data_IF_472654080873
#
_entry.id   IF_472654080873
#
_cell.length_a   1.000
_cell.length_b   1.000
_cell.length_c   1.000
_cell.angle_alpha   90.00
_cell.angle_beta   90.00
_cell.angle_gamma   90.00
#
_symmetry.space_group_name_H-M   'P 1'
#
loop_
_entity.id
_entity.type
_entity.pdbx_description
1 polymer ?
#
# COMPACT_ATOMS: atom_id res chain seq x y z
N UNK A 1 14.52 -10.32 2.66
CA UNK A 1 14.44 -9.94 0.87
C UNK A 1 14.48 -11.23 -0.03
N UNK A 2 15.49 -12.49 0.71
CA UNK A 2 15.64 -13.60 -0.44
C UNK A 2 14.43 -14.33 -0.70
N UNK A 3 13.55 -14.36 0.56
CA UNK A 3 12.36 -15.16 0.33
C UNK A 3 11.51 -14.89 -0.59
N UNK A 4 11.03 -13.30 -0.12
CA UNK A 4 10.00 -12.75 -1.61
C UNK A 4 10.92 -11.59 -1.99
N UNK A 5 11.65 -12.01 -3.17
CA UNK A 5 12.66 -10.81 -3.78
C UNK A 5 11.34 -9.61 -4.49
N UNK A 6 12.11 -8.65 -4.98
CA UNK A 6 11.26 -7.41 -5.89
C UNK A 6 11.18 -7.94 -7.26
N UNK A 7 10.16 -8.01 -7.75
CA UNK A 7 10.14 -7.81 -9.45
C UNK A 7 10.72 -6.97 -10.10
N UNK A 8 11.02 -7.07 -11.24
CA UNK A 8 11.40 -5.98 -12.24
C UNK A 8 9.99 -4.72 -12.28
N UNK A 9 8.94 -5.12 -12.36
CA UNK A 9 7.88 -4.46 -12.44
C UNK A 9 7.67 -3.59 -11.04
N UNK A 10 7.82 -4.36 -9.52
CA UNK A 10 7.61 -3.35 -8.64
C UNK A 10 8.46 -2.50 -8.50
N UNK A 11 10.08 -3.07 -8.70
CA UNK A 11 11.02 -1.72 -8.94
C UNK A 11 10.88 -0.20 -9.95
N UNK A 12 10.23 -1.32 -10.97
CA UNK A 12 10.21 -0.11 -11.82
C UNK A 12 8.58 0.67 -11.38
N UNK A 13 7.47 0.57 -11.05
CA UNK A 13 6.91 0.58 -10.66
C UNK A 13 7.02 1.98 -8.95
N UNK A 14 8.05 1.30 -8.53
CA UNK A 14 8.32 2.10 -7.31
C UNK A 14 9.15 3.89 -7.26
N UNK A 15 10.33 3.41 -8.63
CA UNK A 15 11.10 3.83 -9.24
C UNK A 15 10.58 5.37 -9.78
N UNK A 16 9.51 5.42 -10.78
CA UNK A 16 8.43 5.79 -11.20
C UNK A 16 7.86 6.60 -10.65
N UNK A 17 7.08 6.56 -9.99
CA UNK A 17 6.11 6.99 -8.56
C UNK A 17 6.58 7.53 -7.70
N UNK A 18 8.13 7.53 -7.77
CA UNK A 18 8.71 8.17 -6.75
C UNK A 18 9.49 9.49 -7.27
N UNK A 19 9.36 8.98 -8.27
CA UNK A 19 10.24 10.21 -9.72
C UNK A 19 8.93 11.33 -10.00
N UNK A 20 7.77 10.91 -10.04
CA UNK A 20 6.14 11.62 -10.22
C UNK A 20 5.86 12.57 -8.86
N UNK A 21 6.07 11.92 -7.88
CA UNK A 21 5.87 12.42 -6.68
C UNK A 21 6.83 13.78 -6.24
N UNK A 22 8.26 13.22 -6.22
CA UNK A 22 8.72 14.45 -6.55
C UNK A 22 8.79 15.40 -6.92
N UNK A 23 8.48 15.25 -8.73
CA UNK A 23 8.17 16.57 -9.46
C UNK A 23 6.97 16.92 -9.40
N UNK A 24 5.50 16.66 -8.58
CA UNK A 24 4.77 17.29 -7.82
C UNK A 24 5.58 18.18 -6.82
N UNK A 25 6.31 17.42 -5.95
CA UNK A 25 6.35 18.13 -4.73
C UNK A 25 7.42 19.71 -4.82
N UNK A 26 8.30 19.35 -6.33
CA UNK A 26 9.05 20.04 -6.47
C UNK A 26 8.40 21.41 -7.19
N UNK A 27 7.22 21.25 -7.93
CA UNK A 27 6.61 21.79 -8.49
C UNK A 27 6.83 21.80 -10.33
N UNK A 28 7.38 20.81 -10.50
CA UNK A 28 7.89 20.73 -11.69
C UNK A 28 6.59 19.90 -12.36
N UNK A 29 5.59 18.93 -12.12
CA UNK A 29 4.43 18.95 -12.08
C UNK A 29 3.42 19.25 -11.48
N UNK A 30 2.40 19.54 -12.56
CA UNK A 30 1.07 20.26 -11.46
C UNK A 30 -0.35 19.56 -11.45
N UNK A 31 -0.07 18.21 -11.55
CA UNK A 31 -0.91 17.30 -11.03
C UNK A 31 -0.97 16.91 -9.36
N UNK A 32 -1.77 16.49 -8.88
CA UNK A 32 -2.41 16.04 -7.98
C UNK A 32 -1.55 14.59 -7.47
N UNK A 33 -0.89 14.84 -5.82
CA UNK A 33 -0.85 13.42 -5.79
C UNK A 33 -2.24 13.07 -4.67
N UNK A 34 -2.83 11.60 -5.12
CA UNK A 34 -3.65 11.69 -3.93
C UNK A 34 -3.63 10.21 -3.45
N UNK A 35 -3.20 9.76 -2.31
CA UNK A 35 -2.96 8.69 -1.41
C UNK A 35 -4.55 8.35 -0.93
N UNK A 36 -5.07 7.05 -1.54
CA UNK A 36 -6.32 7.20 -1.08
C UNK A 36 -6.21 5.04 -1.21
N UNK A 37 -6.95 4.35 -0.14
CA UNK A 37 -7.07 3.29 0.05
C UNK A 37 -8.18 2.91 1.36
N UNK A 38 -7.79 1.97 1.56
CA UNK A 38 -8.15 1.24 3.04
C UNK A 38 -7.61 1.94 4.07
N UNK A 39 -8.56 2.04 5.19
CA UNK A 39 -8.01 2.85 6.60
C UNK A 39 -6.79 2.18 7.15
N UNK A 40 -6.98 0.63 7.22
CA UNK A 40 -6.07 -0.65 7.12
C UNK A 40 -6.39 -1.77 6.36
N UNK A 41 -5.14 -2.48 5.97
CA UNK A 41 -5.50 -3.97 5.19
C UNK A 41 -5.34 -4.59 6.33
N UNK A 42 -6.45 -5.65 6.57
CA UNK A 42 -6.83 -6.54 7.53
C UNK A 42 -6.78 -8.19 6.65
N UNK A 43 -7.61 -8.10 5.10
CA UNK A 43 -7.73 -9.03 4.49
C UNK A 43 -6.79 -8.46 2.81
N UNK A 44 -5.99 -9.52 2.57
CA UNK A 44 -5.20 -9.40 1.37
C UNK A 44 -6.01 -9.66 0.20
N UNK A 45 -6.83 -10.31 -0.06
CA UNK A 45 -7.65 -10.37 -1.19
C UNK A 45 -8.34 -8.93 -1.37
N UNK A 46 -8.93 -8.86 -0.50
CA UNK A 46 -9.94 -7.70 -0.79
C UNK A 46 -8.77 -7.09 -1.15
N UNK A 47 -7.61 -6.81 -0.51
CA UNK A 47 -6.73 -5.32 -0.90
C UNK A 47 -6.44 -5.44 -2.53
N UNK A 48 -6.00 -6.72 -2.54
CA UNK A 48 -5.67 -6.81 -4.37
C UNK A 48 -7.22 -6.51 -5.62
N UNK A 49 -8.25 -6.83 -5.23
CA UNK A 49 -9.48 -6.69 -5.51
C UNK A 49 -9.93 -5.15 -5.75
N UNK A 50 -9.44 -4.20 -4.52
CA UNK A 50 -9.18 -2.83 -4.73
C UNK A 50 -8.24 -2.13 -5.49
N UNK A 51 -7.13 -2.98 -5.59
CA UNK A 51 -6.01 -1.97 -6.16
C UNK A 51 -6.00 -2.53 -7.58
N UNK A 52 -6.77 -3.43 -7.84
CA UNK A 52 -7.44 -3.91 -9.56
C UNK A 52 -8.10 -2.91 -10.24
N UNK A 53 -9.25 -2.44 -9.37
CA UNK A 53 -9.82 -1.26 -9.57
C UNK A 53 -9.60 0.32 -9.43
N UNK A 54 -8.82 0.30 -8.65
CA UNK A 54 -7.48 1.67 -8.51
C UNK A 54 -6.88 1.82 -9.46
N UNK A 55 -6.27 0.74 -9.77
CA UNK A 55 -5.34 1.41 -11.21
C UNK A 55 -6.33 1.92 -12.36
N UNK A 56 -7.26 0.94 -12.93
CA UNK A 56 -8.10 1.59 -13.88
C UNK A 56 -8.20 3.24 -13.78
N UNK A 57 -8.72 3.87 -12.65
CA UNK A 57 -8.49 5.06 -12.36
C UNK A 57 -7.60 5.97 -12.21
N UNK A 58 -6.07 5.32 -12.02
CA UNK A 58 -5.21 5.55 -11.93
C UNK A 58 -4.66 6.08 -13.64
N UNK A 59 -5.05 5.09 -14.22
CA UNK A 59 -4.47 5.06 -15.50
C UNK A 59 -5.54 6.36 -16.26
N UNK A 60 -6.57 6.01 -16.01
CA UNK A 60 -7.77 7.09 -16.80
C UNK A 60 -7.75 8.57 -16.09
N UNK A 61 -7.34 8.75 -15.16
CA UNK A 61 -6.78 9.75 -14.76
C UNK A 61 -5.68 10.97 -14.54
N UNK A 62 -4.98 9.77 -15.13
CA UNK A 62 -3.39 10.03 -15.18
C UNK A 62 -2.84 11.68 -15.70
N UNK A 63 -3.15 12.17 -16.22
CA UNK A 63 -3.50 13.58 -16.77
C UNK A 63 -3.34 14.63 -15.68
N UNK A 64 -4.18 14.31 -14.83
CA UNK A 64 -4.31 15.24 -13.63
C UNK A 64 -3.66 14.87 -12.16
N UNK A 65 -4.14 13.22 -11.80
CA UNK A 65 -3.67 12.93 -10.73
C UNK A 65 -2.32 11.73 -10.79
N UNK A 66 -1.62 11.91 -9.66
CA UNK A 66 -0.94 10.78 -9.18
C UNK A 66 -1.48 9.77 -8.28
N UNK A 67 -2.21 8.94 -8.84
CA UNK A 67 -2.92 7.88 -7.16
C UNK A 67 -1.72 7.18 -6.77
N UNK A 68 -1.76 7.51 -5.91
CA UNK A 68 -0.34 6.02 -4.83
C UNK A 68 -1.50 5.34 -4.44
N UNK A 69 -2.02 4.28 -3.88
CA UNK A 69 -2.47 3.24 -3.10
C UNK A 69 -2.07 3.02 -1.69
N UNK A 70 -2.77 3.84 -0.76
CA UNK A 70 -2.66 3.34 0.95
C UNK A 70 -3.03 2.09 1.09
N UNK A 71 -1.97 1.50 1.46
CA UNK A 71 -1.55 0.35 2.20
C UNK A 71 -0.83 0.44 3.66
N UNK A 72 -1.68 0.31 4.41
CA UNK A 72 -1.42 0.26 6.31
C UNK A 72 -1.64 -0.88 6.76
N UNK A 73 -0.77 -1.44 7.35
CA UNK A 73 -1.10 -2.67 7.74
C UNK A 73 -1.25 -2.81 9.39
N UNK A 74 -0.75 -1.10 10.05
CA UNK A 74 -1.38 -1.14 11.60
C UNK A 74 -2.13 -0.30 12.02
N UNK A 75 -3.18 0.05 13.14
CA UNK A 75 -3.88 1.10 13.38
C UNK A 75 -3.35 1.36 14.97
N UNK A 76 -3.08 2.46 15.18
CA UNK A 76 -2.32 3.11 16.52
C UNK A 76 -4.04 3.20 17.44
N UNK A 77 -3.62 2.62 18.98
CA UNK A 77 -4.46 2.29 19.67
C UNK A 77 -3.89 3.20 20.62
N UNK A 78 -5.12 3.61 21.78
CA UNK A 78 -4.94 4.13 22.96
C UNK A 78 -5.12 3.54 24.28
N UNK A 79 -5.55 2.15 24.27
CA UNK A 79 -6.04 1.46 24.81
C UNK A 79 -5.69 -0.11 24.21
N UNK A 80 -6.93 -0.96 24.09
CA UNK A 80 -6.90 -2.16 23.46
C UNK A 80 -7.56 -2.43 22.33
N UNK A 81 -7.30 -2.93 21.33
CA UNK A 81 -8.01 -3.40 20.29
C UNK A 81 -6.85 -4.18 18.95
N UNK A 82 -7.14 -4.56 18.04
CA UNK A 82 -6.73 -5.31 17.31
C UNK A 82 -5.21 -4.25 16.65
N UNK A 83 -3.86 -4.68 16.44
CA UNK A 83 -2.84 -3.79 16.55
C UNK A 83 -2.48 -3.69 14.50
N UNK A 84 -2.86 -5.13 14.12
CA UNK A 84 -2.59 -4.73 12.11
C UNK A 84 -2.36 -6.46 12.04
N UNK A 85 -2.11 -6.46 10.61
CA UNK A 85 -1.97 -7.18 9.87
C UNK A 85 -0.31 -7.57 10.20
N UNK A 86 0.61 -6.60 10.37
CA UNK A 86 1.78 -7.28 10.72
C UNK A 86 1.88 -8.16 12.18
N UNK A 87 0.63 -7.53 13.42
CA UNK A 87 1.28 -7.92 14.47
C UNK A 87 -0.07 -9.20 14.96
N UNK A 88 -1.16 -9.33 14.34
CA UNK A 88 -1.92 -10.11 14.52
C UNK A 88 -2.52 -10.93 13.80
N UNK A 89 -1.91 -11.38 12.04
CA UNK A 89 -2.80 -11.70 10.76
C UNK A 89 -4.03 -12.62 10.59
N UNK A 90 -4.08 -13.10 11.79
CA UNK A 90 -5.05 -13.91 12.14
C UNK A 90 -6.55 -13.98 12.68
N UNK A 91 -6.48 -12.68 13.17
CA UNK A 91 -7.45 -11.78 13.82
C UNK A 91 -7.76 -12.43 15.12
N UNK A 92 -6.95 -13.00 15.74
CA UNK A 92 -7.10 -14.22 16.96
C UNK A 92 -6.45 -14.03 17.70
N UNK A 93 -5.49 -13.41 18.22
CA UNK A 93 -4.91 -12.47 19.58
C UNK A 93 -3.42 -13.18 19.77
N UNK A 94 -3.09 -14.38 18.81
CA UNK A 94 -2.14 -15.34 18.13
C UNK A 94 -0.78 -14.26 18.38
N UNK A 95 -0.78 -13.36 17.51
CA UNK A 95 0.74 -12.16 17.78
C UNK A 95 1.57 -13.06 16.94
N UNK A 96 1.04 -13.87 15.88
CA UNK A 96 2.26 -14.15 14.61
C UNK A 96 2.75 -13.06 13.67
N UNK A 97 3.66 -12.74 13.82
CA UNK A 97 4.07 -11.64 13.63
C UNK A 97 5.26 -12.17 12.44
N UNK A 98 5.90 -12.66 12.48
CA UNK A 98 6.85 -13.62 11.78
C UNK A 98 5.68 -14.13 9.74
N UNK A 99 4.30 -14.28 10.32
CA UNK A 99 3.18 -14.59 9.47
C UNK A 99 2.81 -13.19 8.97
N UNK A 100 2.59 -12.53 9.71
CA UNK A 100 2.65 -10.98 9.37
C UNK A 100 3.11 -10.53 8.48
N UNK A 101 4.47 -10.55 8.50
CA UNK A 101 5.82 -9.60 8.09
C UNK A 101 5.78 -10.75 6.31
N UNK A 102 5.70 -11.91 6.02
CA UNK A 102 5.20 -12.57 5.17
C UNK A 102 3.99 -11.89 4.41
N UNK A 103 2.76 -11.94 4.70
CA UNK A 103 1.79 -11.33 4.59
C UNK A 103 1.73 -10.28 3.94
N UNK A 104 2.69 -9.27 4.87
CA UNK A 104 2.48 -7.93 4.23
C UNK A 104 3.41 -7.08 3.29
N UNK A 105 4.22 -8.23 2.76
CA UNK A 105 5.45 -8.30 1.81
C UNK A 105 4.87 -8.97 0.34
N UNK A 106 4.53 -9.96 0.65
CA UNK A 106 3.54 -10.86 -1.06
C UNK A 106 2.41 -10.27 -1.26
#
# INVERSE_FOLDING_TARGET
MREIPRTLTATRTVAASRNAIHAVLTGADDRLVVVVGPCSIHDPIAAVDYASRLVALRESLSDRLEIVMRVYFEKPRTTVGWKGLINDPDLDGSFNIDKGLRMARN
#
